data_IF_219617521339
#
_entry.id   IF_219617521339
#
_cell.length_a   1.000
_cell.length_b   1.000
_cell.length_c   1.000
_cell.angle_alpha   90.00
_cell.angle_beta   90.00
_cell.angle_gamma   90.00
#
_symmetry.space_group_name_H-M   'P 1'
#
loop_
_entity.id
_entity.type
_entity.pdbx_description
1 polymer ?
#
# COMPACT_ATOMS: atom_id res chain seq x y z
N UNK A 1 -42.15 -45.28 1.69
CA UNK A 1 -41.73 -44.00 0.84
C UNK A 1 -42.73 -43.61 2.17
N UNK A 2 -42.45 -42.38 2.75
CA UNK A 2 -43.16 -41.49 4.18
C UNK A 2 -44.50 -40.99 3.51
N UNK A 3 -45.77 -42.08 3.75
CA UNK A 3 -46.39 -41.63 3.08
C UNK A 3 -47.60 -40.34 3.53
N UNK A 4 -46.75 -39.21 4.24
CA UNK A 4 -47.21 -37.89 4.91
C UNK A 4 -46.05 -37.15 3.57
N UNK A 5 -45.50 -36.98 3.49
CA UNK A 5 -44.55 -36.20 2.44
C UNK A 5 -44.81 -35.00 1.44
N UNK A 6 -45.75 -34.22 1.95
CA UNK A 6 -45.91 -33.88 0.30
C UNK A 6 -47.94 -33.54 0.96
N UNK A 7 -48.47 -33.68 1.81
CA UNK A 7 -50.13 -33.02 2.14
C UNK A 7 -49.99 -32.22 1.77
N UNK A 8 -50.93 -31.50 0.57
CA UNK A 8 -51.18 -30.10 0.35
C UNK A 8 -51.34 -29.07 1.28
N UNK A 9 -52.12 -29.84 2.68
CA UNK A 9 -52.94 -29.33 3.53
C UNK A 9 -51.57 -28.37 4.29
N UNK A 10 -50.59 -29.46 4.90
CA UNK A 10 -49.18 -29.12 5.62
C UNK A 10 -48.14 -27.72 4.89
N UNK A 11 -48.48 -28.12 3.27
CA UNK A 11 -47.48 -27.02 2.43
C UNK A 11 -48.41 -25.78 2.23
N UNK A 12 -49.74 -26.36 2.08
CA UNK A 12 -50.10 -24.76 1.62
C UNK A 12 -50.02 -23.94 3.56
N UNK A 13 -50.23 -24.44 4.61
CA UNK A 13 -50.29 -24.05 5.91
C UNK A 13 -48.78 -23.61 6.36
N UNK A 14 -47.92 -24.09 6.08
CA UNK A 14 -46.30 -23.54 6.29
C UNK A 14 -45.90 -22.89 5.63
N UNK A 15 -45.85 -22.89 4.24
CA UNK A 15 -46.21 -21.68 2.96
C UNK A 15 -46.99 -20.20 3.39
N UNK A 16 -48.02 -20.25 4.32
CA UNK A 16 -48.78 -18.91 4.68
C UNK A 16 -47.90 -18.67 5.47
N UNK A 17 -47.46 -19.39 6.78
CA UNK A 17 -46.45 -19.11 8.29
C UNK A 17 -45.63 -18.47 7.87
N UNK A 18 -44.56 -19.31 6.81
CA UNK A 18 -43.39 -18.44 6.60
C UNK A 18 -43.35 -17.58 5.89
N UNK A 19 -44.36 -16.88 4.68
CA UNK A 19 -44.74 -15.84 3.73
C UNK A 19 -43.59 -14.28 4.21
N UNK A 20 -43.73 -14.20 5.25
CA UNK A 20 -43.40 -12.98 5.64
C UNK A 20 -41.76 -13.04 5.77
N UNK A 21 -41.09 -14.28 6.32
CA UNK A 21 -40.01 -14.39 6.73
C UNK A 21 -38.68 -13.62 4.82
N UNK A 22 -38.69 -12.80 5.40
CA UNK A 22 -37.52 -12.56 3.64
C UNK A 22 -36.36 -12.73 3.32
N UNK A 23 -35.41 -12.92 4.13
CA UNK A 23 -34.25 -13.90 4.56
C UNK A 23 -34.64 -15.37 4.08
N UNK A 24 -34.11 -15.68 3.01
CA UNK A 24 -34.23 -16.79 2.00
C UNK A 24 -33.75 -18.18 3.23
N UNK A 25 -33.00 -17.72 3.23
CA UNK A 25 -31.87 -19.06 4.44
C UNK A 25 -32.72 -19.47 5.20
N UNK A 26 -33.23 -18.41 6.14
CA UNK A 26 -34.13 -18.91 7.45
C UNK A 26 -35.33 -19.00 7.16
N UNK A 27 -35.98 -18.41 6.30
CA UNK A 27 -37.56 -19.20 5.71
C UNK A 27 -37.24 -20.78 5.21
N UNK A 28 -36.39 -21.11 4.42
CA UNK A 28 -36.27 -22.66 4.72
C UNK A 28 -35.67 -23.66 5.69
N UNK A 29 -34.78 -22.97 6.55
CA UNK A 29 -34.78 -23.99 7.96
C UNK A 29 -35.72 -23.75 8.24
N UNK A 30 -36.97 -22.58 9.03
CA UNK A 30 -38.03 -22.59 9.49
C UNK A 30 -39.32 -23.14 9.23
N UNK A 31 -39.35 -23.76 7.68
CA UNK A 31 -40.42 -24.42 6.89
C UNK A 31 -39.92 -25.76 7.32
N UNK A 32 -38.70 -26.17 7.35
CA UNK A 32 -38.28 -27.39 7.60
C UNK A 32 -38.92 -28.30 9.10
N UNK A 33 -38.34 -27.32 9.85
CA UNK A 33 -38.30 -26.82 11.27
C UNK A 33 -40.13 -27.64 11.51
N UNK A 34 -40.91 -26.86 10.66
CA UNK A 34 -42.47 -26.62 10.98
C UNK A 34 -42.85 -27.53 10.12
N UNK A 35 -42.53 -28.16 9.05
CA UNK A 35 -42.65 -29.41 8.88
C UNK A 35 -42.47 -30.31 9.38
N UNK A 36 -41.62 -30.94 9.87
CA UNK A 36 -40.89 -31.94 11.18
C UNK A 36 -42.16 -31.74 12.24
N UNK A 37 -42.31 -30.39 12.79
CA UNK A 37 -43.30 -30.69 13.30
C UNK A 37 -44.58 -30.99 13.74
N UNK A 38 -45.08 -30.61 12.04
CA UNK A 38 -46.44 -30.88 11.93
C UNK A 38 -46.76 -32.42 11.15
N UNK A 39 -45.05 -33.07 10.81
CA UNK A 39 -45.11 -35.16 10.75
C UNK A 39 -45.37 -35.32 12.09
N UNK A 40 -44.37 -34.80 13.27
CA UNK A 40 -45.07 -35.24 14.59
C UNK A 40 -46.09 -35.21 15.22
N UNK A 41 -46.76 -34.34 14.73
CA UNK A 41 -48.37 -34.17 15.22
C UNK A 41 -49.46 -34.99 14.68
N UNK A 42 -49.00 -35.08 13.55
CA UNK A 42 -49.46 -35.78 12.46
C UNK A 42 -49.69 -37.37 13.16
N UNK A 43 -48.52 -37.75 13.27
CA UNK A 43 -48.32 -39.27 13.74
C UNK A 43 -48.76 -39.59 15.45
N UNK A 44 -48.52 -38.89 16.13
CA UNK A 44 -49.53 -39.12 17.12
C UNK A 44 -51.17 -38.75 17.23
N UNK A 45 -51.49 -38.10 16.15
CA UNK A 45 -52.61 -38.21 15.91
C UNK A 45 -53.18 -39.91 15.04
N UNK A 46 -52.52 -40.63 14.79
CA UNK A 46 -52.47 -41.29 13.98
C UNK A 46 -52.59 -42.81 14.81
N UNK A 47 -51.58 -42.83 15.93
CA UNK A 47 -51.10 -43.42 16.96
C UNK A 47 -52.53 -43.63 18.42
N UNK A 48 -53.62 -42.21 18.19
CA UNK A 48 -54.55 -42.04 18.96
C UNK A 48 -55.93 -42.95 17.91
N UNK A 49 -55.32 -43.62 17.15
CA UNK A 49 -56.60 -44.16 16.43
C UNK A 49 -57.73 -43.15 15.08
N UNK A 50 -56.87 -42.15 15.28
CA UNK A 50 -57.91 -41.18 14.27
C UNK A 50 -57.47 -41.56 12.54
N UNK A 51 -58.78 -41.05 11.86
CA UNK A 51 -58.05 -41.43 10.23
C UNK A 51 -57.17 -40.61 9.74
N UNK A 52 -56.32 -40.95 8.75
CA UNK A 52 -55.57 -39.88 8.15
C UNK A 52 -55.78 -38.33 8.15
N UNK A 53 -57.31 -38.35 7.56
CA UNK A 53 -58.08 -36.99 7.15
C UNK A 53 -58.32 -35.96 7.68
N UNK A 54 -58.78 -36.97 9.26
CA UNK A 54 -59.40 -36.19 10.28
C UNK A 54 -57.90 -36.29 11.30
N UNK A 55 -56.81 -36.75 11.22
CA UNK A 55 -55.80 -36.57 11.43
C UNK A 55 -55.33 -34.85 11.22
N UNK A 56 -55.47 -34.84 9.58
CA UNK A 56 -55.07 -33.79 9.04
C UNK A 56 -55.55 -32.43 9.26
N UNK A 57 -57.04 -32.45 8.90
CA UNK A 57 -57.93 -31.43 9.63
C UNK A 57 -58.11 -31.20 11.06
N UNK A 58 -57.28 -31.92 12.36
CA UNK A 58 -57.18 -31.94 13.39
C UNK A 58 -55.71 -31.20 13.90
N UNK A 59 -54.75 -31.28 12.84
CA UNK A 59 -53.29 -30.82 13.49
C UNK A 59 -53.52 -29.31 12.77
N UNK A 60 -54.14 -29.34 11.46
CA UNK A 60 -54.61 -28.20 11.19
C UNK A 60 -55.01 -26.90 11.78
N UNK A 61 -55.81 -27.49 12.61
CA UNK A 61 -56.78 -26.82 13.54
C UNK A 61 -56.31 -26.67 14.77
N UNK A 62 -55.38 -27.17 15.26
CA UNK A 62 -54.46 -27.06 16.12
C UNK A 62 -53.49 -26.01 16.01
N UNK A 63 -53.05 -25.83 14.60
CA UNK A 63 -51.84 -24.61 14.47
C UNK A 63 -52.25 -23.35 14.31
N UNK A 64 -53.41 -23.45 14.36
CA UNK A 64 -54.86 -22.07 13.85
C UNK A 64 -54.22 -21.64 12.90
N UNK A 65 -54.29 -20.08 13.16
CA UNK A 65 -54.22 -19.63 11.59
C UNK A 65 -52.73 -19.08 11.56
N UNK A 66 -52.74 -19.08 10.04
CA UNK A 66 -51.44 -19.43 9.34
C UNK A 66 -51.08 -17.68 9.13
N UNK A 67 -51.79 -16.86 9.25
CA UNK A 67 -51.55 -15.31 9.15
C UNK A 67 -50.98 -14.77 10.16
N UNK A 68 -51.64 -14.70 11.37
CA UNK A 68 -51.27 -14.67 12.61
C UNK A 68 -49.87 -15.06 12.99
N UNK A 69 -49.24 -16.63 12.91
CA UNK A 69 -48.03 -17.01 12.69
C UNK A 69 -47.43 -16.37 12.15
N UNK A 70 -47.27 -16.18 10.63
CA UNK A 70 -46.61 -15.52 9.95
C UNK A 70 -46.20 -13.84 10.52
N UNK A 71 -46.88 -13.03 11.19
CA UNK A 71 -46.87 -11.79 11.47
C UNK A 71 -45.90 -12.30 13.16
N UNK A 72 -45.94 -13.09 13.95
CA UNK A 72 -44.68 -13.30 14.94
C UNK A 72 -43.88 -13.49 14.63
N UNK A 73 -43.56 -14.93 13.31
CA UNK A 73 -42.72 -14.82 12.62
C UNK A 73 -41.55 -13.58 12.05
N UNK A 74 -42.38 -12.99 11.31
CA UNK A 74 -41.61 -11.64 11.03
C UNK A 74 -41.01 -10.87 12.02
N UNK A 75 -41.60 -10.67 13.89
CA UNK A 75 -40.96 -9.51 14.13
C UNK A 75 -39.56 -10.43 14.97
N UNK A 76 -39.69 -11.55 14.75
CA UNK A 76 -37.92 -12.57 15.33
C UNK A 76 -37.31 -12.58 14.10
N UNK A 77 -37.60 -12.56 12.77
CA UNK A 77 -37.24 -12.71 12.03
C UNK A 77 -36.54 -11.17 10.74
N UNK A 78 -36.16 -10.51 11.41
CA UNK A 78 -35.16 -9.14 11.15
C UNK A 78 -34.18 -9.33 9.72
N UNK A 79 -34.55 -9.89 8.84
CA UNK A 79 -33.22 -10.13 7.11
C UNK A 79 -31.70 -9.37 7.41
N UNK A 80 -31.77 -7.72 8.19
CA UNK A 80 -30.76 -6.98 8.15
C UNK A 80 -29.46 -7.76 9.12
N UNK A 81 -29.61 -8.44 10.03
CA UNK A 81 -28.74 -9.26 10.16
C UNK A 81 -27.75 -10.28 9.62
N UNK A 82 -28.75 -11.40 8.67
CA UNK A 82 -28.85 -12.24 8.19
C UNK A 82 -27.37 -11.74 6.99
N UNK A 83 -27.69 -10.38 6.36
CA UNK A 83 -27.06 -9.75 5.06
C UNK A 83 -25.72 -9.40 5.73
N UNK A 84 -25.72 -8.25 6.88
CA UNK A 84 -24.22 -8.04 7.22
C UNK A 84 -23.62 -9.15 7.65
N UNK A 85 -24.37 -10.38 7.92
CA UNK A 85 -23.02 -10.96 8.26
C UNK A 85 -23.01 -11.88 6.93
N UNK A 86 -23.57 -12.03 6.15
CA UNK A 86 -23.03 -12.50 4.85
C UNK A 86 -21.65 -11.86 4.29
N UNK A 87 -22.22 -10.31 4.22
CA UNK A 87 -21.32 -9.08 3.57
C UNK A 87 -20.03 -9.02 4.26
N UNK A 88 -19.86 -9.33 6.30
CA UNK A 88 -18.80 -9.15 6.66
C UNK A 88 -17.41 -10.65 6.42
N UNK A 89 -18.44 -11.42 5.89
CA UNK A 89 -17.72 -13.11 5.73
C UNK A 89 -16.92 -13.10 4.06
N UNK A 90 -17.77 -12.17 3.30
CA UNK A 90 -17.48 -12.05 2.07
C UNK A 90 -16.16 -10.92 1.90
N UNK A 91 -16.23 -9.81 2.74
CA UNK A 91 -14.72 -9.01 2.91
C UNK A 91 -13.74 -9.86 3.57
N UNK A 92 -14.04 -10.83 4.61
CA UNK A 92 -13.50 -11.23 5.44
C UNK A 92 -12.35 -12.06 4.10
N UNK A 93 -12.92 -12.47 3.81
CA UNK A 93 -12.34 -13.61 2.54
C UNK A 93 -11.32 -12.79 1.30
N UNK A 94 -12.46 -11.42 1.10
CA UNK A 94 -11.26 -10.91 0.17
C UNK A 94 -9.97 -10.32 0.95
N UNK A 95 -9.90 -9.78 2.26
CA UNK A 95 -9.12 -9.50 2.92
C UNK A 95 -8.08 -10.61 2.73
N UNK A 96 -8.51 -11.88 3.46
CA UNK A 96 -7.59 -13.00 2.77
C UNK A 96 -6.53 -13.26 1.85
N UNK A 97 -7.76 -13.19 0.74
CA UNK A 97 -7.00 -13.63 -0.30
C UNK A 97 -5.79 -12.42 -0.77
N UNK A 98 -6.28 -10.68 -0.52
CA UNK A 98 -5.26 -9.87 -0.47
C UNK A 98 -3.95 -9.97 0.03
N UNK A 99 -4.09 -10.25 1.39
CA UNK A 99 -3.37 -10.88 1.91
C UNK A 99 -2.44 -11.74 1.61
N UNK A 100 -2.92 -12.83 1.17
CA UNK A 100 -1.68 -14.11 0.71
C UNK A 100 -1.04 -13.56 -0.95
N UNK A 101 -1.57 -12.22 -1.10
CA UNK A 101 -1.46 -12.16 -2.92
C UNK A 101 -0.40 -11.12 -2.42
N UNK A 102 -0.55 -10.25 -1.38
CA UNK A 102 0.63 -9.65 -0.98
C UNK A 102 2.08 -10.47 -0.30
N UNK A 103 1.69 -11.15 0.27
CA UNK A 103 2.88 -12.07 1.11
C UNK A 103 3.55 -13.15 -0.49
N UNK A 104 2.67 -13.52 -1.33
CA UNK A 104 3.42 -13.96 -2.57
C UNK A 104 3.36 -13.09 -3.34
N UNK A 105 2.87 -12.48 -3.66
CA UNK A 105 3.57 -11.59 -5.17
C UNK A 105 4.93 -10.60 -4.83
N UNK A 106 5.21 -9.97 -3.22
CA UNK A 106 5.70 -9.29 -3.11
C UNK A 106 7.13 -10.03 -2.92
N UNK A 107 7.56 -10.94 -2.47
CA UNK A 107 8.46 -11.97 -2.13
C UNK A 107 8.91 -12.77 -3.48
N UNK A 108 8.08 -12.44 -4.02
CA UNK A 108 8.33 -13.61 -5.50
C UNK A 108 8.93 -12.67 -6.67
N UNK A 109 8.26 -11.09 -6.96
CA UNK A 109 8.96 -10.58 -7.39
C UNK A 109 10.49 -10.43 -7.17
N UNK A 110 10.52 -9.99 -5.75
CA UNK A 110 12.06 -9.76 -4.97
C UNK A 110 12.97 -11.09 -5.57
N UNK A 111 12.30 -12.65 -5.58
CA UNK A 111 13.28 -13.69 -6.21
C UNK A 111 13.34 -13.98 -7.40
N UNK A 112 12.35 -13.53 -8.62
CA UNK A 112 12.39 -13.36 -9.41
C UNK A 112 13.60 -12.20 -9.99
N UNK A 113 13.33 -10.66 -9.37
CA UNK A 113 14.71 -9.99 -9.29
C UNK A 113 16.38 -10.06 -8.82
N UNK A 114 16.34 -11.77 -7.62
CA UNK A 114 17.18 -12.52 -7.57
C UNK A 114 17.57 -13.28 -8.67
N UNK A 115 16.88 -13.86 -9.21
CA UNK A 115 17.07 -15.09 -10.06
C UNK A 115 17.68 -14.71 -11.44
N UNK A 116 17.10 -13.60 -12.05
CA UNK A 116 17.24 -12.94 -13.44
C UNK A 116 18.34 -12.14 -13.40
N UNK A 117 19.28 -11.60 -12.34
CA UNK A 117 20.83 -11.49 -11.71
C UNK A 117 20.52 -10.06 -12.61
N UNK A 118 19.41 -8.74 -12.43
CA UNK A 118 19.66 -7.49 -11.87
C UNK A 118 20.54 -7.15 -11.20
N UNK A 119 21.62 -6.63 -11.60
CA UNK A 119 22.41 -5.97 -10.25
C UNK A 119 21.77 -4.62 -9.84
N UNK A 120 21.06 -4.41 -10.20
CA UNK A 120 20.48 -2.95 -10.11
C UNK A 120 19.44 -2.60 -9.32
N UNK A 121 18.33 -3.70 -8.90
CA UNK A 121 17.12 -4.06 -8.45
C UNK A 121 17.23 -4.08 -6.74
N UNK A 122 18.07 -4.69 -6.22
CA UNK A 122 17.93 -4.30 -4.31
C UNK A 122 19.33 -4.00 -3.72
N UNK A 123 19.58 -3.06 -3.92
CA UNK A 123 20.75 -2.11 -3.08
C UNK A 123 20.27 -2.23 -2.02
N UNK A 124 20.72 -2.91 -0.87
CA UNK A 124 20.65 -2.87 0.70
C UNK A 124 20.72 -1.28 1.39
N UNK A 125 19.44 -1.19 1.90
CA UNK A 125 19.41 0.06 2.80
C UNK A 125 20.02 0.76 3.43
N UNK A 126 21.33 0.10 3.87
CA UNK A 126 22.19 0.16 4.89
C UNK A 126 22.90 1.33 4.82
N UNK A 127 23.63 1.19 3.50
CA UNK A 127 24.90 2.17 3.40
C UNK A 127 24.74 3.09 2.33
N UNK A 128 23.25 4.14 2.01
CA UNK A 128 23.33 4.43 0.50
C UNK A 128 24.38 5.62 0.42
N UNK A 129 25.04 5.76 1.30
CA UNK A 129 26.25 6.94 0.92
C UNK A 129 27.65 6.11 0.64
N UNK A 130 27.54 4.99 1.00
CA UNK A 130 28.85 3.92 0.10
C UNK A 130 28.63 3.32 -1.42
N UNK A 131 26.93 3.71 -1.43
CA UNK A 131 26.72 3.20 -2.90
C UNK A 131 27.00 4.15 -3.98
N UNK A 132 27.77 5.51 -3.81
CA UNK A 132 28.01 6.64 -4.21
C UNK A 132 28.92 5.95 -5.34
N UNK A 133 28.88 4.57 -6.11
CA UNK A 133 29.67 4.19 -7.40
C UNK A 133 28.93 4.72 -8.44
N UNK A 134 29.52 5.61 -9.08
CA UNK A 134 29.29 5.63 -10.43
C UNK A 134 29.43 4.69 -11.16
N UNK A 135 28.53 4.12 -12.03
CA UNK A 135 28.53 2.86 -12.51
C UNK A 135 29.54 2.39 -13.74
N UNK A 136 30.58 3.87 -13.44
CA UNK A 136 32.24 3.46 -14.71
C UNK A 136 32.90 4.46 -14.15
N UNK A 137 33.69 4.24 -13.48
CA UNK A 137 35.03 4.80 -12.83
C UNK A 137 36.67 4.09 -12.48
N UNK A 138 37.15 4.25 -12.98
CA UNK A 138 38.55 4.28 -13.00
C UNK A 138 38.92 5.65 -11.90
N UNK A 139 39.83 4.92 -11.10
CA UNK A 139 39.86 5.61 -9.59
C UNK A 139 41.19 6.83 -9.62
N UNK A 140 41.57 6.80 -10.90
CA UNK A 140 42.83 7.77 -11.45
C UNK A 140 42.79 9.56 -11.79
N UNK A 141 41.19 9.72 -11.67
CA UNK A 141 40.80 11.04 -11.73
C UNK A 141 39.84 11.34 -11.04
N UNK A 142 40.20 11.17 -9.48
CA UNK A 142 39.46 11.64 -8.02
C UNK A 142 40.18 12.90 -7.61
N UNK A 143 39.66 13.95 -7.53
CA UNK A 143 40.40 15.28 -6.93
C UNK A 143 40.22 15.27 -5.47
N UNK A 144 38.70 15.03 -4.80
CA UNK A 144 38.41 14.51 -3.38
C UNK A 144 37.25 13.49 -3.42
N UNK A 145 37.11 13.51 -2.01
CA UNK A 145 35.80 12.46 -1.72
C UNK A 145 35.64 12.55 0.02
N UNK A 146 34.72 13.24 -0.15
CA UNK A 146 35.08 13.67 1.78
C UNK A 146 33.13 13.70 2.13
N UNK A 147 32.69 14.04 3.46
CA UNK A 147 31.86 13.99 4.03
C UNK A 147 31.25 15.70 4.45
N UNK A 148 30.10 16.45 3.43
CA UNK A 148 30.16 17.92 4.15
C UNK A 148 29.55 17.61 5.47
N UNK A 149 29.97 18.85 6.23
CA UNK A 149 29.06 19.07 7.54
C UNK A 149 28.16 19.99 7.66
N UNK A 150 28.03 20.73 6.05
CA UNK A 150 27.03 21.62 6.53
C UNK A 150 25.74 20.96 6.11
N UNK A 151 24.57 21.82 6.85
CA UNK A 151 22.91 21.42 6.77
C UNK A 151 22.08 21.87 7.22
N UNK A 152 21.04 21.69 6.40
CA UNK A 152 19.60 22.91 6.51
C UNK A 152 18.61 22.09 6.58
N UNK A 153 17.46 23.01 7.19
CA UNK A 153 16.29 22.69 7.71
C UNK A 153 15.28 23.53 7.18
N UNK A 154 14.34 22.86 6.49
CA UNK A 154 13.26 23.13 5.33
C UNK A 154 11.90 22.40 5.61
N UNK A 155 10.46 23.18 6.20
CA UNK A 155 9.69 22.33 6.12
C UNK A 155 9.35 20.90 7.08
N UNK A 156 10.14 21.21 8.00
CA UNK A 156 10.30 19.82 8.28
C UNK A 156 11.15 18.51 8.23
N UNK A 157 12.03 19.15 7.09
CA UNK A 157 13.13 17.75 6.89
C UNK A 157 14.28 18.30 6.85
N UNK A 158 15.19 17.68 7.59
CA UNK A 158 16.86 18.11 7.80
C UNK A 158 17.38 17.67 6.43
N UNK A 159 17.86 18.52 5.88
CA UNK A 159 18.83 18.07 4.51
C UNK A 159 20.42 18.17 4.60
N UNK A 160 21.31 17.59 4.13
CA UNK A 160 22.78 16.87 4.42
C UNK A 160 23.17 16.80 3.21
N UNK A 161 24.73 16.79 2.55
CA UNK A 161 25.06 15.81 1.86
C UNK A 161 25.84 14.49 2.80
N UNK A 162 25.16 13.83 2.51
CA UNK A 162 26.06 12.57 3.19
C UNK A 162 27.09 11.80 2.74
N UNK A 163 27.62 12.42 1.12
CA UNK A 163 28.99 11.82 0.79
C UNK A 163 29.10 12.83 -0.58
N UNK A 164 30.33 13.56 -0.99
CA UNK A 164 30.49 13.91 -2.17
C UNK A 164 31.99 13.68 -3.10
N UNK A 165 31.79 13.60 -4.14
CA UNK A 165 32.74 13.40 -4.77
C UNK A 165 33.68 14.14 -6.32
N UNK A 166 34.45 14.87 -6.32
CA UNK A 166 34.93 15.39 -7.19
C UNK A 166 35.94 14.73 -8.21
N UNK A 167 35.64 15.02 -9.33
CA UNK A 167 36.58 14.29 -11.01
C UNK A 167 37.00 15.31 -12.07
N UNK A 168 38.05 15.15 -11.91
CA UNK A 168 38.69 15.94 -13.22
C UNK A 168 37.87 14.73 -14.58
N UNK A 169 37.10 15.81 -15.44
CA UNK A 169 36.33 15.38 -16.48
C UNK A 169 37.53 15.07 -17.88
N UNK A 170 37.66 14.79 -18.74
CA UNK A 170 38.17 14.08 -20.01
C UNK A 170 38.23 15.88 -20.96
N UNK A 171 37.81 16.59 -20.82
CA UNK A 171 37.31 18.07 -21.27
C UNK A 171 37.92 18.86 -20.47
N UNK A 172 38.81 18.72 -19.50
CA UNK A 172 39.27 20.08 -18.13
C UNK A 172 38.60 20.47 -17.37
N UNK A 173 37.26 20.02 -17.48
CA UNK A 173 36.25 21.00 -16.07
C UNK A 173 36.33 19.74 -15.48
N UNK A 174 36.02 20.45 -14.27
CA UNK A 174 35.62 18.99 -13.20
C UNK A 174 34.10 18.68 -13.09
N UNK A 175 33.90 17.53 -12.34
CA UNK A 175 32.49 17.07 -11.98
C UNK A 175 32.23 16.36 -10.79
N UNK A 176 31.12 17.27 -10.13
CA UNK A 176 31.01 16.49 -8.65
C UNK A 176 29.66 15.45 -8.51
N UNK A 177 30.03 14.53 -7.74
CA UNK A 177 28.79 13.15 -7.52
C UNK A 177 28.65 13.51 -6.12
N UNK A 178 27.65 13.71 -5.87
CA UNK A 178 27.30 13.58 -4.51
C UNK A 178 25.99 12.81 -4.10
N UNK A 179 25.55 12.46 -2.82
CA UNK A 179 24.05 11.97 -2.53
C UNK A 179 23.67 13.43 -1.19
N UNK A 180 22.51 13.68 -1.78
CA UNK A 180 21.86 14.74 -1.39
C UNK A 180 20.66 13.48 0.05
N UNK A 181 21.29 13.49 1.37
CA UNK A 181 20.27 13.09 2.17
C UNK A 181 19.18 13.89 2.69
N UNK A 182 18.02 13.57 2.86
CA UNK A 182 16.99 14.09 3.28
C UNK A 182 16.69 13.22 4.75
N UNK A 183 16.30 13.52 5.74
CA UNK A 183 15.83 13.12 7.00
C UNK A 183 14.45 13.85 7.49
N UNK A 184 13.25 12.90 7.75
CA UNK A 184 12.39 13.78 8.67
C UNK A 184 11.49 12.56 9.68
N UNK A 185 11.08 13.15 10.55
CA UNK A 185 10.37 12.71 11.74
C UNK A 185 9.18 12.29 11.02
N UNK A 186 8.11 12.94 10.43
CA UNK A 186 6.80 12.94 10.03
C UNK A 186 6.53 11.71 8.97
N UNK A 187 6.24 10.57 9.61
CA UNK A 187 5.94 9.52 8.14
C UNK A 187 4.84 9.80 6.89
N UNK A 188 4.27 11.06 7.39
CA UNK A 188 3.16 11.23 6.33
C UNK A 188 3.97 12.17 5.50
N UNK A 189 5.20 12.90 5.42
CA UNK A 189 5.67 13.70 4.23
C UNK A 189 6.73 12.69 3.80
N UNK A 190 6.24 12.55 2.38
CA UNK A 190 6.77 11.66 1.18
C UNK A 190 8.47 12.77 0.98
N UNK A 191 9.10 11.58 0.11
CA UNK A 191 10.24 12.25 -0.25
C UNK A 191 10.04 13.24 -1.61
N UNK A 192 10.35 14.55 -1.05
CA UNK A 192 10.45 15.86 -1.69
C UNK A 192 11.06 15.68 -2.99
N UNK A 193 10.24 16.15 -4.23
CA UNK A 193 11.38 16.00 -5.53
C UNK A 193 12.05 17.14 -5.90
N UNK A 194 13.14 17.30 -4.56
CA UNK A 194 14.24 18.95 -4.70
C UNK A 194 14.41 18.92 -5.91
N UNK A 195 15.24 17.78 -6.58
CA UNK A 195 16.19 17.86 -7.98
C UNK A 195 15.56 18.81 -8.98
N UNK A 196 14.33 18.79 -8.92
CA UNK A 196 13.64 19.64 -10.24
C UNK A 196 14.25 21.29 -10.01
N UNK A 197 14.38 22.10 -8.80
CA UNK A 197 14.65 23.27 -8.66
C UNK A 197 15.83 23.45 -7.59
N UNK A 198 16.92 22.39 -8.15
CA UNK A 198 17.85 22.81 -7.20
C UNK A 198 18.94 23.57 -8.76
N UNK A 199 19.92 24.34 -7.83
CA UNK A 199 20.46 25.15 -8.82
C UNK A 199 22.14 25.05 -7.63
N UNK A 200 23.32 25.35 -8.39
CA UNK A 200 24.55 24.97 -7.52
C UNK A 200 25.19 26.88 -7.86
N UNK A 201 26.32 27.24 -7.31
CA UNK A 201 26.44 28.51 -7.62
C UNK A 201 28.50 28.40 -6.60
N UNK A 202 28.92 28.73 -7.48
CA UNK A 202 30.48 28.79 -7.42
C UNK A 202 31.25 29.89 -6.60
N UNK A 203 32.33 30.03 -6.24
CA UNK A 203 32.80 30.98 -5.43
C UNK A 203 33.61 32.43 -6.45
N UNK A 204 33.09 31.82 -8.19
CA UNK A 204 33.41 32.31 -9.07
C UNK A 204 32.80 32.91 -9.90
N UNK A 205 31.03 32.89 -9.83
CA UNK A 205 29.77 33.51 -9.61
C UNK A 205 29.66 32.57 -10.90
N UNK A 206 30.10 31.76 -11.54
CA UNK A 206 29.08 31.03 -12.40
C UNK A 206 27.96 30.14 -11.72
N UNK A 207 26.75 29.43 -11.96
CA UNK A 207 25.57 29.12 -11.99
C UNK A 207 25.20 27.85 -13.11
N UNK A 208 25.02 27.18 -11.83
CA UNK A 208 24.77 25.70 -12.27
C UNK A 208 23.30 25.40 -12.77
N UNK A 209 22.30 25.78 -13.38
CA UNK A 209 20.72 25.91 -13.37
C UNK A 209 20.18 24.38 -12.92
N UNK A 210 19.08 24.34 -12.58
CA UNK A 210 18.72 22.80 -13.03
C UNK A 210 18.56 22.32 -14.34
N UNK A 211 18.69 20.44 -14.64
CA UNK A 211 19.04 20.47 -15.90
C UNK A 211 17.32 20.93 -16.64
N UNK A 212 17.46 21.51 -17.78
CA UNK A 212 16.75 22.00 -18.70
C UNK A 212 16.85 20.70 -19.98
N UNK A 213 15.81 20.17 -20.40
CA UNK A 213 15.94 19.21 -21.42
C UNK A 213 16.15 19.74 -22.78
N UNK A 214 16.32 21.37 -22.56
CA UNK A 214 16.44 22.04 -23.89
C UNK A 214 17.92 22.26 -24.19
N UNK A 215 18.81 22.26 -22.67
CA UNK A 215 20.25 22.79 -22.89
C UNK A 215 20.57 21.44 -22.94
N UNK A 216 21.19 20.73 -23.46
CA UNK A 216 22.73 19.43 -23.73
C UNK A 216 23.82 20.28 -23.65
N UNK A 217 24.35 19.79 -22.97
CA UNK A 217 26.23 19.97 -22.43
C UNK A 217 26.86 21.27 -21.87
N UNK A 218 25.71 21.41 -21.44
CA UNK A 218 26.00 23.06 -20.42
C UNK A 218 26.45 22.76 -19.18
N UNK A 219 26.82 23.85 -18.19
CA UNK A 219 26.85 23.80 -16.62
C UNK A 219 25.26 23.24 -16.15
N UNK A 220 24.97 22.26 -15.22
CA UNK A 220 24.07 21.94 -14.69
C UNK A 220 24.28 21.32 -13.25
N UNK A 221 23.15 20.85 -12.71
CA UNK A 221 22.89 20.38 -11.20
C UNK A 221 21.22 19.51 -11.84
N UNK A 222 21.22 17.99 -11.84
CA UNK A 222 20.55 17.02 -11.39
C UNK A 222 20.82 16.01 -11.04
N UNK A 223 19.89 15.07 -11.11
CA UNK A 223 20.14 13.51 -10.11
C UNK A 223 18.97 12.63 -10.78
N UNK A 224 19.20 11.44 -10.23
CA UNK A 224 17.97 10.92 -10.17
C UNK A 224 17.19 10.79 -8.88
N UNK A 225 15.96 10.11 -9.30
CA UNK A 225 14.76 10.27 -7.77
C UNK A 225 15.51 9.64 -6.90
N UNK A 226 14.91 9.89 -5.42
CA UNK A 226 14.92 9.74 -4.32
C UNK A 226 14.80 8.22 -3.98
N UNK A 227 15.77 7.15 -3.44
CA UNK A 227 15.61 5.57 -2.81
C UNK A 227 15.58 6.16 -1.29
N UNK A 228 14.99 5.45 -0.90
CA UNK A 228 15.25 5.17 0.87
C UNK A 228 13.50 5.03 1.21
N UNK A 229 13.76 5.33 2.51
CA UNK A 229 11.99 4.66 3.45
C UNK A 229 11.80 6.06 3.82
N UNK A 230 10.49 5.70 4.40
CA UNK A 230 9.46 7.07 5.53
C UNK A 230 10.15 7.68 5.71
N UNK A 231 11.19 7.48 6.59
CA UNK A 231 11.98 8.72 7.67
C UNK A 231 13.36 9.21 6.83
N UNK A 232 13.58 8.52 5.55
CA UNK A 232 15.17 9.02 4.86
C UNK A 232 15.20 9.10 3.84
N UNK A 233 15.11 9.79 2.86
CA UNK A 233 15.48 9.67 1.43
C UNK A 233 16.75 10.18 0.78
N UNK A 234 17.25 9.55 -0.06
CA UNK A 234 18.62 9.90 -0.92
C UNK A 234 18.57 9.75 -2.03
N UNK A 235 19.33 11.18 -2.70
CA UNK A 235 19.04 11.49 -4.35
C UNK A 235 20.51 11.43 -4.21
N UNK A 236 20.90 10.57 -5.83
CA UNK A 236 22.17 10.39 -6.31
C UNK A 236 22.18 11.88 -7.49
N UNK A 237 23.25 12.59 -7.34
CA UNK A 237 22.76 14.13 -7.91
C UNK A 237 24.12 14.23 -8.33
N UNK A 238 24.65 15.30 -9.20
CA UNK A 238 25.81 15.56 -9.80
C UNK A 238 25.55 17.05 -10.29
N UNK A 239 26.92 17.35 -10.52
CA UNK A 239 27.07 18.81 -11.12
C UNK A 239 28.25 19.16 -12.16
N UNK A 240 27.54 19.16 -13.61
CA UNK A 240 28.43 19.47 -14.83
C UNK A 240 29.09 20.74 -14.48
N UNK A 241 30.97 20.58 -15.34
CA UNK A 241 30.92 21.67 -16.01
C UNK A 241 31.53 22.60 -14.66
N UNK A 242 32.00 21.81 -13.55
CA UNK A 242 32.43 22.45 -12.62
C UNK A 242 33.51 23.58 -12.85
N UNK A 243 34.07 24.83 -12.40
CA UNK A 243 35.53 25.27 -13.18
C UNK A 243 36.76 25.09 -12.19
N UNK A 244 37.56 24.43 -12.73
CA UNK A 244 39.04 24.28 -12.45
C UNK A 244 39.24 24.94 -11.55
N UNK A 245 39.12 26.15 -11.27
CA UNK A 245 39.56 27.16 -10.33
C UNK A 245 38.50 27.44 -9.12
N UNK A 246 37.48 26.56 -9.05
CA UNK A 246 36.34 26.73 -7.93
C UNK A 246 37.18 26.33 -7.15
N UNK A 247 36.84 26.84 -5.79
CA UNK A 247 37.33 26.62 -4.53
C UNK A 247 36.32 26.31 -3.43
N UNK A 248 34.73 26.36 -3.83
CA UNK A 248 33.70 26.42 -3.00
C UNK A 248 32.24 26.45 -3.50
N UNK A 249 31.34 25.56 -3.53
CA UNK A 249 30.38 25.73 -3.94
C UNK A 249 28.96 26.10 -3.07
N UNK A 250 28.34 26.64 -3.43
CA UNK A 250 26.98 26.54 -2.54
C UNK A 250 25.81 26.13 -3.39
N UNK A 251 25.22 25.18 -2.96
CA UNK A 251 24.08 24.19 -3.39
C UNK A 251 22.86 24.42 -3.24
N UNK A 252 21.50 25.21 -3.51
CA UNK A 252 20.45 26.16 -3.43
C UNK A 252 19.01 25.59 -3.77
N UNK A 253 18.28 25.29 -3.40
CA UNK A 253 17.15 25.04 -3.38
C UNK A 253 16.21 26.36 -3.46
N UNK A 254 15.62 26.49 -4.36
CA UNK A 254 14.19 27.34 -4.54
C UNK A 254 12.72 26.92 -5.15
N UNK A 255 11.90 27.11 -4.00
CA UNK A 255 10.64 26.71 -4.82
C UNK A 255 9.37 27.04 -4.07
N UNK A 256 8.46 28.08 -4.12
CA UNK A 256 6.98 28.64 -3.88
C UNK A 256 7.17 29.12 -2.75
N UNK A 257 8.50 29.56 -2.35
CA UNK A 257 8.85 30.12 -0.94
C UNK A 257 9.01 29.06 0.43
N UNK A 258 9.37 27.98 0.02
CA UNK A 258 10.38 27.04 0.90
C UNK A 258 12.23 27.24 0.01
N UNK A 259 12.74 27.92 0.79
CA UNK A 259 14.25 27.70 0.24
C UNK A 259 15.16 27.23 1.47
N UNK A 260 16.15 26.70 0.97
CA UNK A 260 17.83 25.80 1.58
C UNK A 260 18.54 26.06 0.96
N UNK A 261 20.14 26.42 1.75
CA UNK A 261 21.28 26.11 0.71
C UNK A 261 22.21 25.90 1.82
N UNK A 262 23.43 24.95 1.01
CA UNK A 262 24.22 24.63 1.28
C UNK A 262 25.74 24.69 0.76
N UNK A 263 26.53 24.84 1.70
CA UNK A 263 27.86 25.78 1.21
C UNK A 263 29.14 24.53 1.02
N UNK A 264 29.88 23.70 0.53
CA UNK A 264 30.29 22.78 1.28
C UNK A 264 32.05 23.26 -0.33
N UNK A 265 33.12 22.92 0.35
CA UNK A 265 34.11 23.50 -0.28
C UNK A 265 34.77 22.30 -1.88
N UNK A 266 35.17 22.17 -2.63
CA UNK A 266 35.72 21.79 -3.66
C UNK A 266 36.87 20.45 -3.24
N UNK A 267 37.41 21.07 -2.40
CA UNK A 267 38.91 20.40 -2.12
C UNK A 267 39.18 20.57 -0.47
N UNK A 268 39.16 19.17 0.43
CA UNK A 268 39.45 19.68 1.82
C UNK A 268 38.19 19.29 3.13
N UNK A 269 37.44 18.46 2.53
CA UNK A 269 36.34 17.70 3.86
C UNK A 269 37.29 16.59 4.53
N UNK A 270 36.35 16.33 5.30
CA UNK A 270 36.82 14.77 6.08
C UNK A 270 36.37 13.74 5.67
N UNK A 271 37.21 13.10 5.32
CA UNK A 271 37.53 12.10 4.56
C UNK A 271 36.38 10.79 4.72
N UNK A 272 35.54 10.59 3.41
CA UNK A 272 34.82 9.47 3.77
C UNK A 272 35.42 8.30 3.87
N UNK A 273 34.86 7.49 5.97
CA UNK A 273 35.62 6.25 5.68
C UNK A 273 34.89 5.56 5.14
N UNK A 274 36.00 4.61 4.27
CA UNK A 274 35.39 3.29 3.80
C UNK A 274 35.41 2.28 4.91
N UNK A 275 34.53 1.98 6.02
CA UNK A 275 34.32 0.81 6.85
C UNK A 275 33.65 -0.42 6.50
#
# INVERSE_FOLDING_TARGET
>A
MREWIGKPEFVAWVGNACRLIRFTPDRERVKAEMMEHLEDAYEACLDAGLESREAIARVVERMGDADVVAEQLQRVYRPFWGYVWKYTRVLAVIAVIYLAWHLAVIPAFGLVGMLLNDEDLWYGQDDMAAHVHPTYADDDNVISDFTPQDTAEAEGYKISIARICFREADNGYRHAYFVLRVSNWNPWLRSPMFFHNLYAVDDRGNVYPPRDHTNVGGREVTGNGPIGNDFVSYYEMWITGVDPEATSITLGFDDYGVSWELSFPVEGGIEYAQE
#
